data_IF_004095750140
#
_entry.id   IF_004095750140
#
_cell.length_a   1.000
_cell.length_b   1.000
_cell.length_c   1.000
_cell.angle_alpha   90.00
_cell.angle_beta   90.00
_cell.angle_gamma   90.00
#
_symmetry.space_group_name_H-M   'P 1'
#
loop_
_entity.id
_entity.type
_entity.pdbx_description
1 polymer ?
#
# COMPACT_ATOMS: atom_id res chain seq x y z
N UNK A 1 22.07 -16.87 -5.13
CA UNK A 1 21.30 -17.19 -6.12
C UNK A 1 19.88 -16.21 -5.14
N UNK A 2 19.38 -14.79 -5.57
CA UNK A 2 18.44 -14.63 -5.13
C UNK A 2 17.95 -13.47 -6.10
N UNK A 3 16.80 -13.42 -6.73
CA UNK A 3 16.32 -12.35 -7.91
C UNK A 3 15.56 -11.55 -6.55
N UNK A 4 16.22 -9.72 -6.74
CA UNK A 4 15.39 -8.96 -6.21
C UNK A 4 14.25 -8.81 -6.62
N UNK A 5 13.33 -9.67 -6.45
CA UNK A 5 12.28 -9.20 -6.58
C UNK A 5 11.58 -8.03 -6.03
N UNK A 6 10.93 -7.02 -6.72
CA UNK A 6 10.31 -6.08 -6.02
C UNK A 6 8.96 -6.34 -5.54
N UNK A 7 9.57 -6.16 -4.02
CA UNK A 7 8.37 -6.17 -3.25
C UNK A 7 7.03 -6.18 -3.71
N UNK A 8 5.87 -7.03 -3.05
CA UNK A 8 4.47 -6.86 -3.42
C UNK A 8 4.14 -5.16 -3.62
N UNK A 9 4.14 -4.61 -2.29
CA UNK A 9 4.28 -3.56 -1.98
C UNK A 9 4.42 -2.26 -3.50
N UNK A 10 5.99 -2.48 -3.26
CA UNK A 10 6.52 -1.99 -4.70
C UNK A 10 5.68 -2.17 -6.09
N UNK A 11 4.92 -3.36 -5.99
CA UNK A 11 4.49 -3.61 -7.19
C UNK A 11 2.92 -2.98 -7.16
N UNK A 12 2.24 -3.04 -6.67
CA UNK A 12 1.09 -2.96 -6.15
C UNK A 12 0.62 -0.83 -6.27
N UNK A 13 1.58 -0.71 -5.76
CA UNK A 13 1.80 1.03 -5.30
C UNK A 13 2.90 1.46 -6.44
N UNK A 14 3.19 0.79 -7.75
CA UNK A 14 4.17 0.89 -8.85
C UNK A 14 4.18 2.37 -9.26
N UNK A 15 2.88 2.61 -9.12
CA UNK A 15 2.52 4.32 -10.15
C UNK A 15 1.74 4.91 -8.86
N UNK A 16 2.32 5.27 -7.56
CA UNK A 16 1.92 6.03 -6.36
C UNK A 16 2.45 7.65 -7.20
N UNK A 17 1.54 8.05 -7.15
CA UNK A 17 1.63 9.85 -6.82
C UNK A 17 0.66 10.62 -5.66
N UNK A 18 0.90 10.98 -5.08
CA UNK A 18 0.48 11.92 -3.93
C UNK A 18 1.34 13.51 -3.81
N UNK A 19 1.66 13.33 -4.78
CA UNK A 19 2.21 14.57 -4.87
C UNK A 19 3.47 15.06 -4.05
N UNK A 20 4.26 14.24 -3.47
CA UNK A 20 5.18 14.49 -2.70
C UNK A 20 6.13 13.08 -2.97
N UNK A 21 7.04 12.87 -3.47
CA UNK A 21 7.95 11.67 -3.53
C UNK A 21 8.02 11.36 -2.05
N UNK A 22 8.20 11.53 -1.08
CA UNK A 22 8.84 11.31 0.06
C UNK A 22 7.47 10.57 0.93
N UNK A 23 6.41 11.08 0.56
CA UNK A 23 5.08 10.11 0.80
C UNK A 23 4.88 9.29 0.19
N UNK A 24 4.92 8.92 -1.36
CA UNK A 24 5.26 8.21 -2.20
C UNK A 24 6.04 6.99 -1.87
N UNK A 25 6.98 7.04 -1.38
CA UNK A 25 8.11 6.02 -0.44
C UNK A 25 7.28 5.67 0.83
N UNK A 26 6.83 6.51 1.58
CA UNK A 26 6.07 6.19 3.38
C UNK A 26 4.88 5.04 2.63
N UNK A 27 4.24 5.98 1.72
CA UNK A 27 3.03 4.75 1.57
C UNK A 27 3.53 3.35 1.39
N UNK A 28 4.68 3.02 0.45
CA UNK A 28 5.47 1.81 -0.35
C UNK A 28 5.43 1.03 1.10
N UNK A 29 6.71 1.73 1.92
CA UNK A 29 7.21 1.11 3.07
C UNK A 29 6.22 0.88 4.27
N UNK A 30 4.62 1.46 4.39
CA UNK A 30 4.24 1.55 5.31
C UNK A 30 3.32 0.24 5.06
N UNK A 31 2.77 -0.07 3.65
CA UNK A 31 2.81 -1.49 3.45
C UNK A 31 3.49 -2.65 3.50
N UNK A 32 4.39 -2.24 3.26
CA UNK A 32 5.55 -3.70 3.44
C UNK A 32 5.48 -3.78 4.40
N UNK A 33 5.45 -2.79 5.93
CA UNK A 33 5.61 -3.41 6.96
C UNK A 33 4.50 -4.03 7.46
N UNK A 34 3.35 -3.39 7.37
CA UNK A 34 1.93 -4.06 7.80
C UNK A 34 1.72 -5.04 7.01
N UNK A 35 2.29 -5.62 5.92
CA UNK A 35 2.14 -7.14 4.92
C UNK A 35 3.11 -7.82 5.86
N UNK A 36 4.14 -7.63 6.34
CA UNK A 36 5.01 -8.31 7.24
C UNK A 36 4.38 -9.05 8.50
N UNK A 37 3.58 -8.32 9.07
CA UNK A 37 3.19 -8.38 10.68
C UNK A 37 1.87 -7.57 10.36
N UNK A 38 1.05 -8.38 9.54
CA UNK A 38 -0.35 -7.72 9.68
C UNK A 38 -1.35 -7.83 11.18
N UNK A 39 -1.52 -8.54 11.99
CA UNK A 39 -2.12 -8.66 13.25
C UNK A 39 -1.10 -7.52 14.68
N UNK A 40 0.19 -7.15 14.07
CA UNK A 40 0.79 -6.30 14.96
C UNK A 40 0.20 -4.31 14.84
N UNK A 41 0.49 -4.20 16.17
CA UNK A 41 0.06 -2.61 16.14
C UNK A 41 0.49 -1.87 15.28
N UNK A 42 0.52 -0.41 14.97
CA UNK A 42 1.56 0.16 13.97
C UNK A 42 2.86 0.11 14.50
N UNK A 43 3.53 0.61 15.76
CA UNK A 43 4.60 0.62 16.63
C UNK A 43 5.44 -0.33 16.56
N UNK A 44 4.40 -1.63 16.89
CA UNK A 44 5.15 -3.13 16.87
C UNK A 44 5.36 -3.46 15.16
N UNK A 45 4.87 -3.24 14.14
CA UNK A 45 4.89 -3.26 13.01
C UNK A 45 6.36 -2.16 12.19
N UNK A 46 6.60 -0.86 13.21
CA UNK A 46 7.35 -0.20 12.69
C UNK A 46 8.71 -0.56 13.02
N UNK A 47 9.83 -0.13 12.22
CA UNK A 47 11.46 -0.05 12.88
C UNK A 47 11.72 0.64 13.55
N UNK A 48 11.01 1.11 14.42
CA UNK A 48 11.26 1.95 15.80
C UNK A 48 10.52 3.01 15.89
N UNK A 49 10.97 4.11 16.86
CA UNK A 49 10.29 5.23 16.91
C UNK A 49 10.09 6.40 16.03
N UNK A 50 11.33 6.96 14.95
CA UNK A 50 10.95 7.54 13.74
C UNK A 50 10.34 7.01 12.42
N UNK A 51 10.21 5.69 12.94
CA UNK A 51 9.52 5.77 11.42
C UNK A 51 7.53 5.36 11.70
N UNK A 52 7.73 5.11 13.70
CA UNK A 52 6.40 5.20 13.78
C UNK A 52 5.87 6.35 13.84
N UNK A 53 6.48 7.16 14.01
CA UNK A 53 5.89 8.96 14.09
C UNK A 53 5.76 9.50 12.94
N UNK A 54 6.38 8.58 11.62
CA UNK A 54 5.97 8.97 10.31
C UNK A 54 4.84 8.24 9.53
N UNK A 55 4.61 7.13 10.65
CA UNK A 55 3.35 6.28 9.86
C UNK A 55 2.25 7.04 10.32
N UNK A 56 2.09 7.31 11.97
CA UNK A 56 0.71 8.31 12.21
C UNK A 56 0.72 9.32 11.77
N UNK A 57 1.84 10.54 11.58
CA UNK A 57 2.12 11.63 10.82
C UNK A 57 1.26 11.51 9.04
N UNK A 58 1.93 10.30 8.27
CA UNK A 58 1.34 9.88 7.29
C UNK A 58 -0.21 9.43 7.44
N UNK A 59 -0.43 8.65 8.32
CA UNK A 59 -2.13 8.42 8.51
C UNK A 59 -3.56 9.44 8.85
N UNK A 60 -2.72 10.38 9.42
CA UNK A 60 -2.79 12.26 9.32
C UNK A 60 -3.15 13.26 8.52
N UNK A 61 -2.63 12.55 7.41
CA UNK A 61 -2.30 13.62 6.49
C UNK A 61 -4.21 13.88 6.34
N UNK A 62 -4.35 14.98 6.37
CA UNK A 62 -5.59 15.73 6.12
C UNK A 62 -5.91 16.03 4.50
N UNK A 63 -5.14 16.62 3.66
CA UNK A 63 -4.92 16.50 2.41
C UNK A 63 -4.83 15.50 1.76
N UNK A 64 -4.78 14.20 2.04
CA UNK A 64 -4.55 13.03 1.21
C UNK A 64 -6.05 12.57 0.93
N UNK A 65 -6.66 11.78 0.14
CA UNK A 65 -7.83 10.99 -0.17
C UNK A 65 -7.48 9.61 -0.02
N UNK A 66 -7.94 8.99 0.89
CA UNK A 66 -7.39 7.62 0.77
C UNK A 66 -7.87 6.73 -0.45
N UNK A 67 -8.49 6.94 -1.50
CA UNK A 67 -8.42 6.79 -3.05
C UNK A 67 -7.46 6.88 -3.70
N UNK A 68 -6.69 8.00 -3.23
CA UNK A 68 -5.15 8.45 -4.34
C UNK A 68 -4.40 7.31 -3.81
N UNK A 69 -4.54 7.11 -2.43
CA UNK A 69 -3.99 5.74 -2.30
C UNK A 69 -3.81 4.05 -2.46
N UNK A 70 -5.24 4.07 -2.84
CA UNK A 70 -6.06 2.78 -3.79
C UNK A 70 -5.59 2.36 -4.89
N UNK A 71 -5.55 4.05 -5.34
CA UNK A 71 -5.77 4.41 -6.80
C UNK A 71 -5.09 3.30 -7.98
N UNK A 72 -3.16 2.92 -7.20
CA UNK A 72 -2.56 2.42 -7.76
C UNK A 72 -2.72 1.10 -8.08
N UNK A 73 -3.10 0.81 -6.24
CA UNK A 73 -3.49 -1.05 -6.43
C UNK A 73 -4.85 -1.41 -7.33
N UNK A 74 -5.66 -0.06 -7.44
CA UNK A 74 -6.75 -0.58 -8.62
C UNK A 74 -6.11 -0.83 -10.00
N UNK A 75 -5.30 -0.34 -10.53
CA UNK A 75 -4.61 -0.18 -11.56
C UNK A 75 -3.86 -1.49 -11.75
N UNK A 76 -3.01 -2.02 -10.59
CA UNK A 76 -2.12 -2.99 -10.46
C UNK A 76 -3.16 -4.16 -11.06
N UNK A 77 -4.18 -4.23 -10.05
CA UNK A 77 -5.29 -5.34 -10.06
C UNK A 77 -6.14 -5.16 -11.65
N UNK A 78 -6.25 -4.38 -11.98
CA UNK A 78 -6.47 -4.67 -13.46
C UNK A 78 -5.97 -4.91 -14.70
N UNK A 79 -4.53 -4.81 -14.35
CA UNK A 79 -3.37 -4.91 -14.93
C UNK A 79 -3.27 -6.44 -15.11
N UNK A 80 -3.52 -7.10 -14.05
CA UNK A 80 -3.51 -8.43 -13.79
C UNK A 80 -4.62 -9.11 -14.10
N UNK A 81 -6.16 -8.55 -14.07
CA UNK A 81 -7.10 -8.48 -14.79
C UNK A 81 -7.11 -9.11 -16.24
N UNK A 82 -6.01 -7.89 -17.13
CA UNK A 82 -5.90 -8.16 -18.50
C UNK A 82 -5.57 -9.19 -19.21
N UNK A 83 -4.32 -10.24 -18.01
CA UNK A 83 -3.83 -11.40 -18.16
C UNK A 83 -4.98 -12.52 -18.42
N UNK A 84 -6.04 -12.29 -18.03
CA UNK A 84 -7.46 -13.54 -17.72
C UNK A 84 -8.33 -13.70 -18.70
N UNK A 85 -8.85 -14.42 -19.46
CA UNK A 85 -10.06 -14.76 -19.81
C UNK A 85 -11.42 -14.52 -19.65
N UNK A 86 -11.52 -14.77 -18.70
CA UNK A 86 -12.76 -14.29 -17.66
C UNK A 86 -12.17 -14.10 -16.40
N UNK A 87 -12.69 -13.03 -15.83
CA UNK A 87 -12.59 -12.64 -14.54
C UNK A 87 -14.18 -12.35 -13.45
N UNK A 88 -13.98 -13.10 -12.55
CA UNK A 88 -14.91 -12.82 -11.78
C UNK A 88 -14.59 -11.75 -10.78
N UNK A 89 -16.09 -10.52 -10.82
CA UNK A 89 -15.77 -9.29 -10.20
C UNK A 89 -16.89 -9.91 -9.01
N UNK A 90 -16.76 -10.43 -7.54
CA UNK A 90 -17.21 -10.55 -6.38
C UNK A 90 -17.37 -9.38 -5.69
N UNK A 91 -18.60 -9.18 -5.54
CA UNK A 91 -19.08 -7.92 -4.88
C UNK A 91 -19.96 -8.40 -3.69
N UNK A 92 -19.45 -8.05 -2.16
CA UNK A 92 -20.13 -7.77 -1.63
C UNK A 92 -20.13 -6.53 -0.68
N UNK A 93 -20.60 -6.07 0.62
CA UNK A 93 -20.83 -4.84 1.80
C UNK A 93 -21.01 -5.54 2.52
N UNK A 94 -20.00 -4.71 3.83
CA UNK A 94 -19.45 -4.78 5.18
C UNK A 94 -19.31 -3.43 5.83
N UNK A 95 -19.67 -3.12 7.34
CA UNK A 95 -19.26 -2.57 7.79
C UNK A 95 -18.37 -2.28 8.93
N UNK A 96 -17.62 -0.88 9.40
CA UNK A 96 -16.26 -1.17 9.73
C UNK A 96 -16.80 -0.44 11.76
#
# INVERSE_FOLDING_TARGET
MKREATSWAAAEFKDIDLGDQRLNKRAVLLAERLAEKPTASIPSACGGWAETAAAYRFLAQDELDWRDILAPHWQSSAERMRACEVVLCIQDTTEL
#
